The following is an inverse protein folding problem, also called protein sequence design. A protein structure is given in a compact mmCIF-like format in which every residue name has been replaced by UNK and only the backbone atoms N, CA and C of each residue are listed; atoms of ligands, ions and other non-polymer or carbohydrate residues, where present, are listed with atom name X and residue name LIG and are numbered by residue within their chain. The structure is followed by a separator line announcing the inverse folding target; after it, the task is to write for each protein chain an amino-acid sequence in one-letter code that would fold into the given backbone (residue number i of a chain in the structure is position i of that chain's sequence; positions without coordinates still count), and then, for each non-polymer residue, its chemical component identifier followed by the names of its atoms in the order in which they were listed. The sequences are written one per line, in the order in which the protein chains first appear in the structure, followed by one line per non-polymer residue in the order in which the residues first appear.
data_IF_185531934588
#
_entry.id   IF_185531934588
#
_cell.length_a   1.000
_cell.length_b   1.000
_cell.length_c   1.000
_cell.angle_alpha   90.00
_cell.angle_beta   90.00
_cell.angle_gamma   90.00
#
_symmetry.space_group_name_H-M   'P 1'
#
loop_
_entity.id
_entity.type
_entity.pdbx_description
1 polymer ?
#
# COMPACT_ATOMS: atom_id res chain seq x y z
N UNK A 1 1.61 2.64 -17.70
CA UNK A 1 2.72 2.26 -16.68
C UNK A 1 3.44 3.56 -16.19
N UNK A 2 2.56 3.54 -14.86
CA UNK A 2 3.35 4.96 -13.94
C UNK A 2 3.13 4.01 -12.45
N UNK A 3 2.78 3.13 -12.19
CA UNK A 3 2.77 2.56 -10.76
C UNK A 3 3.90 2.03 -10.21
N UNK A 4 4.88 1.76 -10.61
CA UNK A 4 6.25 1.06 -10.18
C UNK A 4 7.36 1.84 -9.54
N UNK A 5 6.57 3.18 -9.23
CA UNK A 5 7.96 4.35 -9.06
C UNK A 5 7.65 5.02 -7.46
N UNK A 6 6.54 4.02 -6.59
CA UNK A 6 6.15 4.78 -5.41
C UNK A 6 6.52 3.90 -4.35
N UNK A 7 8.09 4.21 -4.03
CA UNK A 7 8.61 3.71 -2.75
C UNK A 7 7.86 4.16 -1.12
N UNK A 8 7.10 3.45 -0.89
CA UNK A 8 6.55 3.97 0.62
C UNK A 8 7.91 3.74 1.70
N UNK A 9 8.20 4.67 2.43
CA UNK A 9 9.59 4.70 3.41
C UNK A 9 9.55 5.98 4.10
N UNK A 10 8.96 6.47 4.84
CA UNK A 10 8.95 7.74 6.06
C UNK A 10 8.43 9.01 5.11
N UNK A 11 8.37 10.01 5.90
CA UNK A 11 7.52 11.29 5.66
C UNK A 11 7.21 11.69 4.05
N UNK A 12 5.79 11.72 3.94
CA UNK A 12 5.77 12.54 2.59
C UNK A 12 6.32 13.22 1.57
N UNK A 13 7.48 13.29 1.36
CA UNK A 13 8.31 14.44 0.26
C UNK A 13 7.83 14.44 -1.12
N UNK A 14 6.84 14.37 -1.78
CA UNK A 14 6.79 14.62 -3.27
C UNK A 14 7.71 15.01 -4.19
N UNK A 15 8.89 14.61 -3.83
CA UNK A 15 9.84 15.88 -4.87
C UNK A 15 9.55 15.15 -6.35
N UNK A 16 9.26 16.36 -7.01
CA UNK A 16 8.64 16.25 -8.50
C UNK A 16 10.13 16.80 -8.97
N UNK A 17 10.73 15.97 -9.82
CA UNK A 17 12.28 16.09 -10.72
C UNK A 17 11.63 16.48 -12.09
N UNK A 18 11.66 17.47 -12.83
CA UNK A 18 11.92 18.42 -14.10
C UNK A 18 12.39 17.02 -15.24
N UNK A 19 13.08 16.52 -14.86
CA UNK A 19 13.97 15.41 -15.22
C UNK A 19 12.63 14.43 -16.03
N UNK A 20 11.55 14.44 -15.68
CA UNK A 20 10.43 13.08 -16.05
C UNK A 20 9.42 14.05 -16.87
N UNK A 21 10.18 14.99 -17.59
CA UNK A 21 9.59 15.63 -18.82
C UNK A 21 10.49 15.61 -19.92
N UNK A 22 12.23 14.99 -19.53
CA UNK A 22 13.19 15.26 -20.54
C UNK A 22 13.20 14.57 -21.88
N UNK A 23 13.19 15.46 -22.92
CA UNK A 23 12.89 14.72 -24.39
C UNK A 23 11.14 14.82 -24.76
N UNK A 24 10.18 15.52 -23.96
CA UNK A 24 9.11 15.68 -24.20
C UNK A 24 8.89 17.18 -24.25
N UNK A 25 7.72 17.46 -25.37
CA UNK A 25 7.12 18.72 -25.49
C UNK A 25 7.11 19.49 -24.61
N UNK A 26 6.85 20.88 -24.03
CA UNK A 26 7.02 21.27 -22.82
C UNK A 26 5.40 21.38 -22.64
N UNK A 27 4.56 21.21 -21.89
CA UNK A 27 2.96 21.29 -21.65
C UNK A 27 2.98 22.81 -21.38
N UNK A 28 2.04 23.28 -22.29
CA UNK A 28 1.34 24.78 -22.19
C UNK A 28 0.33 24.95 -20.89
N UNK A 29 0.75 25.83 -20.48
CA UNK A 29 -0.26 26.10 -19.43
C UNK A 29 -0.72 27.41 -20.06
N UNK A 30 -1.70 27.43 -20.54
CA UNK A 30 -3.06 28.91 -21.23
C UNK A 30 -3.27 29.97 -19.48
N UNK A 31 -3.00 31.01 -19.87
CA UNK A 31 -3.59 31.99 -18.79
C UNK A 31 -3.93 32.97 -19.96
N UNK A 32 -5.42 33.69 -19.11
CA UNK A 32 -5.92 34.73 -19.03
C UNK A 32 -5.59 36.07 -18.34
N UNK A 33 -5.61 36.91 -19.08
CA UNK A 33 -5.13 37.81 -18.13
C UNK A 33 -4.41 37.80 -16.71
N UNK A 34 -3.04 37.13 -16.36
CA UNK A 34 -2.01 37.00 -15.76
C UNK A 34 -0.94 37.39 -15.48
N UNK A 35 -0.89 38.33 -17.28
CA UNK A 35 0.56 38.77 -17.57
C UNK A 35 0.52 40.26 -16.72
N UNK A 36 -0.77 40.64 -16.05
CA UNK A 36 -1.03 42.04 -15.20
C UNK A 36 -0.35 41.73 -13.83
N UNK A 37 -0.60 40.21 -13.70
CA UNK A 37 -0.44 39.33 -12.18
C UNK A 37 1.31 39.59 -11.85
N UNK A 38 1.93 38.78 -12.98
CA UNK A 38 2.96 38.05 -12.69
C UNK A 38 4.31 38.91 -13.69
N UNK A 39 3.86 39.63 -14.58
CA UNK A 39 4.45 39.83 -16.09
C UNK A 39 4.41 39.10 -17.30
N UNK A 40 5.42 39.13 -18.40
CA UNK A 40 5.61 38.54 -19.18
C UNK A 40 6.87 37.54 -19.44
N UNK A 41 7.66 38.15 -18.16
CA UNK A 41 9.05 37.57 -18.21
C UNK A 41 9.51 36.53 -16.93
N UNK A 42 8.66 35.90 -15.56
CA UNK A 42 8.69 34.73 -15.24
C UNK A 42 8.39 33.95 -15.74
N UNK A 43 9.12 32.78 -16.69
CA UNK A 43 8.56 31.79 -16.87
C UNK A 43 8.40 30.05 -15.64
N UNK A 44 7.49 29.41 -15.88
CA UNK A 44 7.75 28.41 -15.03
C UNK A 44 8.63 27.07 -15.63
N UNK A 45 9.32 26.60 -14.87
CA UNK A 45 10.56 25.42 -15.19
C UNK A 45 9.53 24.62 -15.72
N UNK A 46 10.11 24.19 -17.18
CA UNK A 46 9.03 23.08 -17.81
C UNK A 46 7.85 23.36 -18.48
N UNK A 47 7.43 24.61 -18.14
CA UNK A 47 5.66 24.97 -18.97
C UNK A 47 6.25 25.44 -19.79
N UNK A 48 5.60 25.80 -21.05
CA UNK A 48 5.19 27.12 -21.85
C UNK A 48 3.85 27.89 -21.45
N UNK A 49 4.13 29.01 -21.19
CA UNK A 49 2.82 29.89 -20.62
C UNK A 49 2.43 30.83 -22.24
N UNK A 50 1.11 30.07 -22.57
CA UNK A 50 0.65 31.18 -23.92
C UNK A 50 -0.40 31.90 -22.94
N UNK A 51 -0.25 33.34 -23.07
CA UNK A 51 -1.53 34.36 -22.72
C UNK A 51 -2.38 34.72 -23.86
N UNK A 52 -3.55 33.98 -23.29
CA UNK A 52 -4.96 34.32 -24.30
C UNK A 52 -5.79 35.93 -24.43
N UNK A 53 -5.16 36.52 -23.22
CA UNK A 53 -5.75 37.75 -22.77
C UNK A 53 -7.77 37.23 -22.62
N UNK A 54 -8.02 36.33 -22.70
CA UNK A 54 -9.21 36.13 -22.61
C UNK A 54 -10.24 36.99 -21.10
N UNK A 55 -11.08 37.74 -21.40
CA UNK A 55 -11.94 38.78 -20.16
C UNK A 55 -12.14 37.83 -19.21
N UNK A 56 -12.32 36.34 -18.95
CA UNK A 56 -13.24 35.79 -18.52
C UNK A 56 -12.75 34.55 -18.36
N UNK A 57 -12.73 33.56 -17.32
CA UNK A 57 -12.77 31.94 -17.29
C UNK A 57 -13.95 31.34 -18.22
N UNK A 58 -14.69 31.74 -18.50
CA UNK A 58 -15.63 31.02 -19.00
C UNK A 58 -15.46 30.98 -20.74
N UNK A 59 -15.01 32.46 -21.15
CA UNK A 59 -14.26 32.18 -22.61
C UNK A 59 -12.93 31.04 -22.64
N UNK A 60 -11.97 31.56 -21.74
CA UNK A 60 -10.79 30.64 -21.39
C UNK A 60 -11.47 28.99 -21.22
N UNK A 61 -12.66 28.56 -20.70
CA UNK A 61 -13.02 27.28 -20.33
C UNK A 61 -13.52 26.59 -22.02
N UNK A 62 -14.30 27.94 -22.77
CA UNK A 62 -15.19 27.43 -23.80
C UNK A 62 -13.74 27.22 -24.92
N UNK A 63 -13.05 28.27 -24.93
CA UNK A 63 -11.35 27.64 -25.46
C UNK A 63 -11.50 26.54 -25.70
N UNK A 64 -10.91 25.95 -24.50
CA UNK A 64 -10.25 24.83 -24.14
C UNK A 64 -11.14 23.56 -24.22
N UNK A 65 -12.24 23.58 -24.05
CA UNK A 65 -13.32 22.72 -24.70
C UNK A 65 -13.52 22.60 -26.58
N UNK A 66 -13.03 23.77 -27.16
CA UNK A 66 -13.28 23.78 -28.17
C UNK A 66 -12.22 23.16 -28.77
N UNK A 67 -11.06 23.39 -28.80
CA UNK A 67 -9.44 23.02 -28.84
C UNK A 67 -9.63 21.67 -28.50
N UNK A 68 -9.73 21.04 -27.80
CA UNK A 68 -9.66 19.71 -26.80
C UNK A 68 -8.70 18.64 -27.97
N UNK A 69 -9.60 18.75 -29.22
CA UNK A 69 -9.67 17.89 -30.36
C UNK A 69 -7.99 18.42 -31.21
N UNK A 70 -7.87 19.24 -31.15
CA UNK A 70 -6.31 19.71 -32.30
C UNK A 70 -5.54 20.58 -31.33
N UNK A 71 -5.67 20.29 -30.30
CA UNK A 71 -4.45 20.92 -29.68
C UNK A 71 -2.88 20.39 -30.06
N UNK A 72 -1.94 20.80 -30.54
CA UNK A 72 -0.47 20.18 -30.78
C UNK A 72 0.11 19.70 -29.36
N UNK A 73 0.06 20.41 -28.35
CA UNK A 73 0.85 20.19 -27.51
C UNK A 73 -0.01 19.88 -26.46
N UNK A 74 0.27 19.09 -25.31
CA UNK A 74 -0.88 18.32 -24.11
C UNK A 74 -0.61 19.63 -23.12
N UNK A 75 -2.09 20.10 -23.11
CA UNK A 75 -2.39 21.02 -21.81
C UNK A 75 -3.30 20.57 -20.57
N UNK A 76 -3.06 20.71 -19.69
CA UNK A 76 -2.96 19.94 -18.32
C UNK A 76 -3.69 21.03 -17.65
N UNK A 77 -3.12 21.94 -17.62
CA UNK A 77 -3.83 22.88 -16.81
C UNK A 77 -4.02 24.76 -17.23
N UNK A 78 -5.21 25.42 -16.69
CA UNK A 78 -4.87 26.83 -17.20
C UNK A 78 -5.27 27.46 -16.11
N UNK A 79 -4.92 29.19 -16.17
CA UNK A 79 -5.41 29.95 -14.98
C UNK A 79 -6.09 31.30 -15.97
N UNK A 80 -7.33 31.82 -15.02
CA UNK A 80 -7.83 32.54 -15.50
C UNK A 80 -7.66 33.59 -14.52
N UNK A 81 -6.94 34.67 -14.50
CA UNK A 81 -6.65 35.33 -13.55
C UNK A 81 -7.59 36.87 -13.49
N UNK A 82 -7.52 37.45 -12.07
CA UNK A 82 -8.77 38.43 -12.06
C UNK A 82 -10.28 38.86 -12.76
N UNK A 83 -10.40 37.43 -13.02
CA UNK A 83 -11.99 37.47 -13.18
C UNK A 83 -13.25 38.08 -12.95
N UNK A 84 -13.53 39.13 -13.73
CA UNK A 84 -14.20 40.41 -13.41
C UNK A 84 -15.77 39.83 -13.21
N UNK A 85 -16.13 38.62 -14.19
CA UNK A 85 -17.92 38.00 -14.05
C UNK A 85 -17.76 37.19 -12.32
N UNK A 86 -16.84 36.76 -12.33
CA UNK A 86 -16.84 35.65 -10.86
C UNK A 86 -16.66 37.10 -9.61
N UNK A 87 -15.86 37.74 -9.69
CA UNK A 87 -15.68 38.92 -8.68
C UNK A 87 -17.19 39.58 -8.84
N UNK A 88 -17.48 40.19 -9.98
CA UNK A 88 -19.07 40.59 -9.57
C UNK A 88 -19.96 39.62 -9.00
N UNK A 89 -20.16 38.27 -9.46
CA UNK A 89 -20.80 37.25 -8.79
C UNK A 89 -21.02 36.93 -7.00
N UNK A 90 -19.91 37.08 -7.01
CA UNK A 90 -19.22 36.78 -5.73
C UNK A 90 -19.71 37.87 -4.80
N UNK A 91 -19.76 39.29 -5.49
CA UNK A 91 -20.18 40.65 -4.41
C UNK A 91 -21.55 40.40 -4.48
N UNK A 92 -22.52 40.61 -5.53
CA UNK A 92 -23.66 40.20 -5.97
C UNK A 92 -24.41 38.99 -4.62
N UNK A 93 -23.48 37.67 -3.98
CA UNK A 93 -24.08 36.93 -3.42
C UNK A 93 -23.36 37.33 -2.08
N UNK A 94 -22.52 38.00 -1.83
CA UNK A 94 -22.50 38.82 -0.59
C UNK A 94 -21.11 37.86 0.07
N UNK A 95 -20.26 36.59 -0.91
CA UNK A 95 -19.00 36.12 -0.42
C UNK A 95 -17.66 36.88 -0.75
N UNK A 96 -17.76 38.27 -1.66
CA UNK A 96 -16.27 38.89 -2.06
C UNK A 96 -16.16 39.07 -0.71
N UNK A 97 -14.86 38.89 -0.82
CA UNK A 97 -13.78 38.92 0.01
C UNK A 97 -12.38 40.05 0.46
N UNK A 98 -12.93 40.88 -0.90
CA UNK A 98 -12.05 41.99 -1.17
C UNK A 98 -10.74 41.91 -2.27
N UNK A 99 -10.62 41.05 -2.93
CA UNK A 99 -9.75 40.98 -3.52
C UNK A 99 -10.51 39.99 -4.81
N UNK A 100 -9.65 40.06 -5.87
CA UNK A 100 -9.96 39.86 -7.67
C UNK A 100 -10.13 38.39 -7.31
N UNK A 101 -10.53 37.42 -8.16
CA UNK A 101 -10.47 36.04 -7.76
C UNK A 101 -9.92 35.43 -9.22
N UNK A 102 -9.29 34.77 -8.77
CA UNK A 102 -8.84 33.62 -9.71
C UNK A 102 -9.35 32.16 -9.58
N UNK A 103 -9.18 31.91 -10.79
CA UNK A 103 -9.85 30.42 -11.17
C UNK A 103 -8.97 29.63 -11.67
N UNK A 104 -8.61 28.48 -11.34
CA UNK A 104 -7.81 27.66 -11.87
C UNK A 104 -8.51 26.44 -12.84
N UNK A 105 -8.33 26.14 -13.89
CA UNK A 105 -8.75 24.85 -14.86
C UNK A 105 -8.04 23.53 -15.11
N UNK A 106 -7.93 22.44 -14.53
CA UNK A 106 -7.30 21.71 -14.58
C UNK A 106 -7.77 20.23 -15.34
N UNK A 107 -6.96 19.37 -15.92
CA UNK A 107 -7.21 18.16 -16.27
C UNK A 107 -7.34 17.11 -15.36
N UNK A 108 -8.54 16.52 -14.72
CA UNK A 108 -8.98 15.95 -13.89
C UNK A 108 -8.46 14.18 -14.68
N UNK A 109 -7.97 14.17 -15.93
CA UNK A 109 -7.39 12.63 -16.17
C UNK A 109 -5.98 12.37 -15.56
N UNK A 110 -5.27 13.85 -15.07
CA UNK A 110 -3.87 13.90 -14.49
C UNK A 110 -4.05 13.84 -12.69
N UNK A 111 -3.54 12.64 -12.51
CA UNK A 111 -4.01 12.76 -10.69
C UNK A 111 -3.49 13.55 -9.81
N UNK A 112 -2.33 14.39 -10.55
CA UNK A 112 -1.69 15.97 -9.27
C UNK A 112 -2.18 16.90 -9.63
N UNK A 113 -2.41 16.91 -11.11
CA UNK A 113 -2.53 18.13 -11.78
C UNK A 113 -3.28 19.84 -11.48
N UNK A 114 -4.14 19.42 -10.29
CA UNK A 114 -4.77 19.84 -9.32
C UNK A 114 -3.56 20.92 -8.57
N UNK A 115 -2.75 20.07 -7.73
CA UNK A 115 -1.75 20.33 -6.80
C UNK A 115 -0.58 21.32 -7.61
N UNK A 116 -0.22 20.19 -8.71
CA UNK A 116 0.71 21.17 -9.35
C UNK A 116 0.56 22.54 -10.13
N UNK A 117 -0.69 22.84 -10.93
CA UNK A 117 -0.95 24.40 -10.90
C UNK A 117 -1.23 24.84 -10.17
N UNK A 118 -1.45 24.51 -8.60
CA UNK A 118 -1.55 25.77 -7.60
C UNK A 118 -0.31 26.22 -7.37
N UNK A 119 1.10 25.13 -7.26
CA UNK A 119 2.12 25.12 -6.94
C UNK A 119 2.70 26.02 -7.77
N UNK A 120 2.41 25.72 -9.12
CA UNK A 120 3.20 26.55 -10.58
C UNK A 120 2.85 27.95 -10.40
N UNK A 121 1.52 28.02 -10.33
CA UNK A 121 1.04 29.72 -9.97
C UNK A 121 1.26 30.34 -8.80
N UNK A 122 1.47 29.75 -7.70
CA UNK A 122 1.81 30.68 -6.54
C UNK A 122 3.88 30.94 -6.89
N UNK A 123 4.58 29.92 -7.26
CA UNK A 123 5.73 30.07 -7.50
C UNK A 123 6.08 31.31 -8.64
N UNK A 124 5.30 31.34 -9.48
CA UNK A 124 5.25 32.65 -10.55
C UNK A 124 4.92 33.71 -9.93
N UNK A 125 4.26 33.70 -9.00
CA UNK A 125 3.53 34.82 -8.37
C UNK A 125 4.59 35.54 -7.49
N UNK A 126 5.51 34.85 -6.55
CA UNK A 126 6.91 35.30 -5.72
C UNK A 126 7.50 35.32 -6.00
N UNK A 127 7.72 35.00 -7.76
CA UNK A 127 9.03 35.52 -8.77
C UNK A 127 8.94 36.94 -8.86
N UNK A 128 7.66 37.20 -9.33
CA UNK A 128 7.15 38.76 -9.91
C UNK A 128 7.28 39.75 -8.45
N UNK A 129 6.65 39.19 -7.03
CA UNK A 129 6.85 39.69 -6.00
C UNK A 129 8.28 40.22 -5.13
N UNK A 130 9.08 38.79 -5.57
CA UNK A 130 10.46 39.12 -4.96
C UNK A 130 11.51 40.13 -6.18
N UNK A 131 11.24 39.86 -7.70
CA UNK A 131 11.87 40.15 -8.43
C UNK A 131 13.04 40.05 -9.20
N UNK A 132 13.07 38.35 -8.52
CA UNK A 132 14.29 37.50 -8.58
C UNK A 132 13.53 35.88 -9.17
N UNK A 133 13.92 35.58 -10.37
CA UNK A 133 13.67 33.93 -10.56
C UNK A 133 14.12 32.96 -9.91
N UNK A 134 15.05 32.96 -8.67
CA UNK A 134 15.77 32.61 -8.14
C UNK A 134 15.12 31.59 -6.68
N UNK A 135 13.48 32.12 -6.44
CA UNK A 135 12.86 31.77 -5.73
C UNK A 135 11.97 30.85 -5.60
N UNK A 136 12.09 29.48 -5.17
CA UNK A 136 10.44 28.54 -5.39
C UNK A 136 9.91 28.32 -4.41
N UNK A 137 9.22 27.92 -3.69
CA UNK A 137 8.18 27.62 -2.74
C UNK A 137 8.28 25.86 -2.96
N UNK A 138 7.97 25.78 -1.86
CA UNK A 138 8.14 24.26 -1.39
C UNK A 138 6.93 24.05 -0.80
N UNK A 139 5.66 23.36 -1.56
CA UNK A 139 4.65 22.98 -1.49
C UNK A 139 4.99 21.36 -0.58
N UNK A 140 4.29 21.22 0.35
CA UNK A 140 3.72 20.35 1.00
C UNK A 140 2.03 19.68 1.15
N UNK A 141 2.17 18.76 0.03
CA UNK A 141 0.78 18.00 -0.12
C UNK A 141 0.91 16.88 0.58
N UNK A 142 -0.15 17.35 1.62
CA UNK A 142 -0.47 16.18 2.35
C UNK A 142 -1.15 15.10 2.32
N UNK A 143 -1.84 13.57 1.87
CA UNK A 143 -2.87 13.64 1.18
C UNK A 143 -3.96 13.25 2.42
N UNK A 144 -5.17 13.77 2.16
CA UNK A 144 -6.41 14.16 2.92
C UNK A 144 -6.80 12.57 3.34
N UNK A 145 -6.39 11.86 2.60
CA UNK A 145 -6.62 10.21 3.32
C UNK A 145 -5.56 9.16 2.64
N UNK A 146 -4.71 8.91 3.28
CA UNK A 146 -4.08 7.66 3.10
C UNK A 146 -4.81 6.95 2.11
N UNK A 147 -4.21 6.08 1.08
CA UNK A 147 -4.88 5.14 0.20
C UNK A 147 -4.72 3.72 1.05
N UNK A 148 -5.99 3.67 1.30
CA UNK A 148 -6.38 2.14 1.82
C UNK A 148 -4.98 1.23 0.95
N UNK A 149 -3.65 0.86 1.44
CA UNK A 149 -2.47 0.82 0.86
C UNK A 149 -3.07 -1.28 0.23
N UNK A 150 -3.86 -1.83 1.15
CA UNK A 150 -4.70 -3.22 1.19
C UNK A 150 -5.61 -3.15 -0.03
N UNK A 151 -5.30 -3.40 -1.31
CA UNK A 151 -6.38 -4.20 -2.27
C UNK A 151 -6.83 -5.35 -1.41
N UNK A 152 -8.05 -5.22 -1.18
CA UNK A 152 -8.55 -6.75 -0.52
C UNK A 152 -8.95 -7.85 -1.23
N UNK A 153 -7.90 -7.75 -2.44
CA UNK A 153 -7.74 -9.18 -3.07
C UNK A 153 -5.76 -9.06 -2.89
N UNK A 154 -5.36 -8.76 -2.47
CA UNK A 154 -4.03 -8.66 -2.37
C UNK A 154 -3.65 -9.19 -0.50
N UNK A 155 -4.69 -8.87 0.05
CA UNK A 155 -4.99 -9.60 1.52
C UNK A 155 -4.78 -10.87 1.29
N UNK A 156 -6.23 -11.09 0.70
CA UNK A 156 -6.69 -12.83 0.67
C UNK A 156 -5.18 -13.04 -0.02
N UNK A 157 -4.83 -12.85 -1.18
CA UNK A 157 -3.29 -13.80 -1.80
C UNK A 157 -2.49 -13.75 -1.12
N UNK A 158 -2.15 -12.73 -0.52
CA UNK A 158 -0.72 -12.84 0.50
C UNK A 158 -1.44 -13.89 1.93
N UNK A 159 -2.27 -13.52 2.60
CA UNK A 159 -2.44 -14.96 3.70
C UNK A 159 -2.69 -16.17 2.89
N UNK A 160 -3.04 -16.21 1.78
CA UNK A 160 -3.56 -17.55 1.25
C UNK A 160 -2.11 -18.48 0.75
N UNK A 161 -1.22 -17.51 0.16
CA UNK A 161 0.19 -17.94 0.04
C UNK A 161 0.77 -17.98 1.44
N UNK A 162 0.71 -17.58 2.54
CA UNK A 162 1.63 -17.58 3.57
C UNK A 162 0.63 -18.93 4.22
N UNK A 163 -0.56 -19.35 4.15
CA UNK A 163 -0.93 -20.48 5.12
C UNK A 163 -0.48 -21.95 4.47
N UNK A 164 -0.38 -21.80 3.21
CA UNK A 164 0.16 -23.16 2.18
C UNK A 164 1.55 -23.59 3.02
N UNK A 165 2.44 -22.93 2.70
CA UNK A 165 3.93 -23.40 4.19
C UNK A 165 3.04 -23.90 5.56
N UNK A 166 2.27 -23.33 6.11
CA UNK A 166 1.87 -23.47 7.74
C UNK A 166 1.09 -24.91 7.65
N UNK A 167 0.43 -24.92 6.37
CA UNK A 167 -0.68 -26.36 6.85
C UNK A 167 0.29 -28.05 6.50
N UNK A 168 1.70 -27.89 5.56
CA UNK A 168 2.52 -28.74 5.72
C UNK A 168 3.04 -28.96 7.37
N UNK A 169 3.30 -27.47 7.97
CA UNK A 169 4.33 -28.20 9.44
C UNK A 169 3.69 -29.10 10.26
N UNK A 170 2.47 -29.31 10.18
CA UNK A 170 1.55 -30.04 11.06
C UNK A 170 1.17 -32.12 10.36
N UNK A 171 1.06 -31.50 9.31
CA UNK A 171 1.07 -32.42 8.47
C UNK A 171 2.51 -33.87 8.01
N UNK A 172 3.29 -32.87 8.08
CA UNK A 172 4.40 -34.09 7.84
C UNK A 172 4.86 -35.06 9.01
N UNK A 173 5.01 -34.73 10.50
CA UNK A 173 4.73 -35.58 11.81
C UNK A 173 3.69 -36.48 12.01
N UNK A 174 2.64 -36.36 11.01
CA UNK A 174 1.25 -37.48 11.15
C UNK A 174 1.77 -38.27 9.83
N UNK A 175 2.05 -37.91 8.67
CA UNK A 175 2.47 -38.61 7.82
C UNK A 175 3.73 -39.95 8.44
N UNK A 176 4.89 -39.29 8.63
CA UNK A 176 6.01 -39.96 9.45
C UNK A 176 5.21 -40.91 10.64
N UNK A 177 4.22 -40.89 11.50
CA UNK A 177 3.88 -41.76 12.37
C UNK A 177 3.24 -42.68 11.70
N UNK A 178 2.19 -42.70 10.85
CA UNK A 178 1.35 -42.94 10.35
C UNK A 178 2.21 -44.42 9.15
N UNK A 179 3.40 -44.10 8.62
CA UNK A 179 4.52 -44.32 7.66
C UNK A 179 5.02 -45.13 8.30
N UNK A 180 5.55 -45.01 9.29
CA UNK A 180 6.09 -46.20 10.59
C UNK A 180 5.93 -47.27 11.04
N UNK A 181 4.65 -46.99 11.45
CA UNK A 181 2.96 -47.88 11.45
C UNK A 181 2.82 -48.97 10.03
N UNK A 182 2.65 -48.27 9.28
CA UNK A 182 1.97 -49.06 8.44
C UNK A 182 3.50 -49.91 7.32
N UNK A 183 4.63 -49.11 7.37
CA UNK A 183 5.95 -50.37 7.22
C UNK A 183 5.98 -51.51 8.36
N UNK A 184 5.79 -51.73 9.38
CA UNK A 184 5.96 -52.18 10.44
C UNK A 184 7.02 -51.89 11.52
N UNK A 185 7.85 -51.01 10.77
CA UNK A 185 8.63 -50.40 11.60
C UNK A 185 8.61 -49.89 13.39
N UNK A 186 7.30 -49.78 13.84
CA UNK A 186 7.02 -49.17 15.03
C UNK A 186 6.63 -50.36 15.52
N UNK A 187 6.35 -51.76 14.87
CA UNK A 187 6.19 -53.15 15.24
C UNK A 187 7.71 -54.18 15.96
N UNK A 188 9.00 -53.86 14.72
CA UNK A 188 10.02 -53.73 14.84
C UNK A 188 10.34 -53.66 16.00
N UNK A 189 10.23 -51.90 16.40
CA UNK A 189 11.34 -51.40 17.55
C UNK A 189 10.42 -51.48 19.07
N UNK A 190 8.89 -52.12 19.18
CA UNK A 190 8.70 -52.77 19.87
C UNK A 190 9.33 -54.04 20.61
N UNK A 191 9.75 -55.01 19.10
CA UNK A 191 10.47 -56.18 19.57
C UNK A 191 11.60 -55.94 19.78
N UNK A 192 12.03 -54.96 19.56
CA UNK A 192 13.61 -54.73 20.33
C UNK A 192 13.41 -54.25 21.39
N UNK A 193 12.64 -53.97 22.42
CA UNK A 193 12.15 -53.24 23.58
C UNK A 193 12.47 -52.11 23.91
N UNK A 194 12.13 -51.25 22.67
CA UNK A 194 11.68 -49.70 22.81
C UNK A 194 10.64 -49.38 23.58
N UNK A 195 10.61 -48.60 24.80
CA UNK A 195 9.92 -47.94 25.97
C UNK A 195 9.24 -46.86 25.27
N UNK A 196 7.76 -47.09 25.09
CA UNK A 196 6.57 -46.11 24.24
C UNK A 196 6.94 -44.65 25.02
N UNK A 197 7.41 -44.74 25.82
CA UNK A 197 7.58 -42.96 25.83
C UNK A 197 8.79 -42.21 25.73
N UNK A 198 9.86 -43.30 25.65
CA UNK A 198 11.37 -42.91 25.04
C UNK A 198 11.04 -42.97 23.10
N UNK A 199 9.79 -43.20 22.45
CA UNK A 199 9.85 -43.44 21.27
C UNK A 199 8.78 -41.73 21.23
N UNK A 200 7.85 -41.66 21.93
CA UNK A 200 6.77 -40.47 21.29
C UNK A 200 8.21 -39.20 21.99
N UNK A 201 9.03 -39.25 22.63
CA UNK A 201 9.55 -38.23 23.54
C UNK A 201 10.82 -38.04 22.31
N UNK A 202 11.36 -38.92 21.58
CA UNK A 202 12.26 -38.97 20.38
C UNK A 202 12.04 -38.63 19.29
N UNK A 203 10.58 -38.92 18.69
CA UNK A 203 9.83 -37.73 17.74
C UNK A 203 9.36 -36.47 18.01
N UNK A 204 8.61 -36.63 19.71
CA UNK A 204 8.66 -35.19 19.58
C UNK A 204 9.78 -34.01 19.77
N UNK A 205 11.00 -34.56 19.80
CA UNK A 205 12.19 -33.53 20.33
C UNK A 205 12.15 -33.42 18.60
N UNK A 206 12.94 -34.37 17.84
CA UNK A 206 12.82 -34.35 16.12
C UNK A 206 12.31 -33.17 15.54
N UNK A 207 10.61 -33.48 15.43
CA UNK A 207 10.04 -32.34 15.12
C UNK A 207 9.82 -30.90 15.83
N UNK A 208 10.05 -30.87 16.75
CA UNK A 208 10.30 -29.76 17.20
C UNK A 208 11.33 -28.79 17.00
N UNK A 209 12.88 -29.50 16.91
CA UNK A 209 13.79 -28.90 16.39
C UNK A 209 13.40 -28.74 14.68
N UNK A 210 13.04 -29.65 13.97
CA UNK A 210 12.51 -29.01 12.92
C UNK A 210 11.47 -27.77 12.92
N UNK A 211 10.33 -27.85 13.92
CA UNK A 211 9.93 -26.89 13.48
C UNK A 211 10.52 -25.38 13.90
N UNK A 212 11.49 -25.76 15.02
CA UNK A 212 12.77 -24.50 15.29
C UNK A 212 13.10 -23.79 13.96
N UNK A 213 13.65 -25.03 12.74
CA UNK A 213 14.65 -24.34 11.63
C UNK A 213 13.34 -23.76 10.97
N UNK A 214 12.40 -23.95 11.00
CA UNK A 214 11.27 -23.40 9.69
C UNK A 214 10.69 -22.03 10.40
N UNK A 215 10.62 -21.99 11.84
CA UNK A 215 10.24 -20.75 12.53
C UNK A 215 11.48 -19.80 12.20
N UNK A 216 12.57 -20.24 12.74
CA UNK A 216 14.07 -19.20 12.40
C UNK A 216 13.84 -18.76 11.24
N UNK A 217 13.67 -19.90 10.07
CA UNK A 217 13.54 -18.96 8.56
C UNK A 217 12.71 -17.88 7.83
N UNK A 218 11.12 -18.30 8.54
CA UNK A 218 10.14 -16.92 8.89
C UNK A 218 10.65 -16.32 9.15
N UNK A 219 11.06 -15.98 10.45
CA UNK A 219 11.42 -14.62 10.98
C UNK A 219 12.49 -14.15 10.56
N UNK A 220 13.51 -14.88 9.75
CA UNK A 220 14.29 -14.41 8.59
C UNK A 220 13.74 -13.88 7.64
N UNK A 221 12.60 -14.31 6.82
CA UNK A 221 12.02 -13.95 5.71
C UNK A 221 11.67 -12.48 6.38
N UNK A 222 10.92 -12.34 7.49
CA UNK A 222 9.95 -11.10 7.57
C UNK A 222 11.23 -9.82 7.90
N UNK A 223 12.77 -10.32 8.06
CA UNK A 223 13.50 -9.45 8.60
C UNK A 223 14.35 -8.74 7.37
N UNK A 224 14.46 -9.56 6.70
CA UNK A 224 14.94 -9.29 5.05
C UNK A 224 13.51 -8.20 4.51
N UNK A 225 12.31 -8.75 4.53
CA UNK A 225 11.35 -8.07 4.22
C UNK A 225 11.02 -6.77 5.04
N UNK A 226 12.09 -6.25 6.57
CA UNK A 226 11.14 -5.41 7.28
C UNK A 226 10.07 -5.28 7.49
N UNK A 227 9.23 -6.23 7.65
CA UNK A 227 8.15 -6.40 8.11
C UNK A 227 8.07 -5.72 9.83
N UNK A 228 7.70 -4.48 9.81
CA UNK A 228 7.31 -3.64 11.01
C UNK A 228 6.26 -4.79 11.94
N UNK A 229 5.27 -5.29 11.40
CA UNK A 229 4.04 -5.65 12.07
C UNK A 229 4.15 -6.86 12.69
N UNK A 230 5.63 -7.55 12.06
CA UNK A 230 6.04 -8.98 13.13
C UNK A 230 7.30 -8.77 13.64
N UNK A 231 8.10 -7.76 13.62
CA UNK A 231 9.55 -7.53 13.70
C UNK A 231 9.56 -6.21 14.79
N UNK A 232 8.53 -5.57 14.68
CA UNK A 232 8.27 -4.69 15.70
C UNK A 232 8.58 -4.32 16.82
N UNK A 233 9.52 -3.45 17.65
CA UNK A 233 10.09 -4.16 18.79
C UNK A 233 9.25 -4.10 19.89
N UNK A 234 8.06 -3.57 19.84
CA UNK A 234 7.08 -4.04 20.88
C UNK A 234 6.14 -5.77 20.32
N UNK A 235 6.24 -6.01 19.15
CA UNK A 235 5.57 -6.64 18.39
C UNK A 235 6.24 -7.90 18.31
N UNK A 236 7.38 -8.32 18.24
CA UNK A 236 8.68 -9.39 18.12
C UNK A 236 8.22 -10.41 18.83
N UNK A 237 7.81 -10.03 20.55
CA UNK A 237 7.36 -10.96 21.17
C UNK A 237 6.33 -11.96 21.54
N UNK A 238 5.21 -11.29 21.06
CA UNK A 238 3.73 -11.60 20.52
C UNK A 238 3.81 -12.16 19.03
N UNK A 239 4.87 -12.16 18.82
CA UNK A 239 5.46 -13.02 17.29
C UNK A 239 6.10 -14.37 17.64
N UNK A 240 7.16 -14.53 18.35
CA UNK A 240 7.39 -15.36 18.81
C UNK A 240 6.84 -16.61 20.03
N UNK A 241 5.77 -15.89 20.70
CA UNK A 241 5.29 -16.62 21.83
C UNK A 241 4.35 -17.29 20.71
N UNK A 242 3.30 -16.52 19.74
CA UNK A 242 2.50 -17.34 18.95
C UNK A 242 3.00 -18.39 17.97
N UNK A 243 4.32 -17.98 17.35
CA UNK A 243 4.98 -19.13 16.71
C UNK A 243 5.28 -20.93 18.06
N UNK A 244 6.00 -20.17 18.88
CA UNK A 244 6.15 -21.16 19.97
C UNK A 244 4.35 -22.26 20.18
N UNK A 245 3.43 -21.30 20.86
CA UNK A 245 1.88 -22.08 21.08
C UNK A 245 1.69 -23.04 20.05
N UNK A 246 1.95 -22.18 18.39
CA UNK A 246 1.75 -23.07 17.27
C UNK A 246 2.27 -24.03 16.99
N UNK A 247 4.15 -24.64 17.23
CA UNK A 247 4.44 -25.65 16.96
C UNK A 247 4.11 -26.60 18.08
N UNK A 248 3.70 -26.25 19.42
CA UNK A 248 3.60 -27.02 20.38
C UNK A 248 2.14 -27.62 20.37
N UNK A 249 1.04 -27.14 19.76
CA UNK A 249 -0.03 -27.19 19.67
C UNK A 249 -0.17 -27.85 18.64
N UNK A 250 0.31 -27.90 17.43
CA UNK A 250 0.00 -27.97 16.16
C UNK A 250 0.58 -29.66 16.15
N UNK A 251 1.87 -29.69 16.87
CA UNK A 251 2.47 -31.32 16.97
C UNK A 251 1.70 -32.12 17.76
N UNK A 252 1.16 -31.46 19.11
CA UNK A 252 0.63 -32.53 19.92
C UNK A 252 -0.57 -33.19 18.82
N UNK A 253 -1.50 -32.17 18.47
CA UNK A 253 -2.62 -31.83 17.56
C UNK A 253 -2.44 -33.19 16.27
N UNK A 254 -1.25 -33.04 15.57
CA UNK A 254 -0.83 -34.05 14.72
C UNK A 254 -0.47 -35.35 15.06
N UNK A 255 0.11 -35.45 16.40
CA UNK A 255 0.03 -37.37 16.90
C UNK A 255 -1.48 -37.62 17.75
N UNK A 256 -1.76 -36.41 18.06
CA UNK A 256 -3.60 -37.19 18.82
C UNK A 256 -4.55 -37.55 16.79
N UNK A 257 -4.42 -36.94 16.11
CA UNK A 257 -4.89 -37.28 14.60
C UNK A 257 -4.27 -38.70 14.24
N UNK A 258 -3.33 -38.94 14.18
CA UNK A 258 -2.21 -39.67 13.54
C UNK A 258 -2.71 -41.16 13.76
N UNK A 259 -3.28 -41.36 14.83
CA UNK A 259 -4.19 -42.48 15.57
C UNK A 259 -5.77 -43.25 14.69
N UNK A 260 -5.79 -41.95 13.55
CA UNK A 260 -7.53 -42.23 12.89
C UNK A 260 -6.99 -42.66 11.56
N UNK A 261 -5.66 -42.62 11.79
CA UNK A 261 -4.91 -43.13 10.10
C UNK A 261 -4.50 -44.48 9.77
N UNK A 262 -4.64 -45.50 8.91
CA UNK A 262 -3.79 -46.36 8.86
C UNK A 262 -2.71 -46.10 7.50
N UNK A 263 -2.79 -45.47 6.61
CA UNK A 263 -2.28 -45.17 5.43
C UNK A 263 -1.63 -43.46 5.68
N UNK A 264 -0.47 -43.70 5.53
CA UNK A 264 0.41 -42.47 5.54
C UNK A 264 -0.20 -40.83 4.93
N UNK A 265 -0.24 -41.46 3.64
CA UNK A 265 -0.82 -40.60 2.25
C UNK A 265 -2.15 -39.82 2.23
N UNK A 266 -2.86 -40.74 3.02
CA UNK A 266 -4.84 -40.28 3.41
C UNK A 266 -4.38 -39.28 4.52
N UNK A 267 -3.27 -40.07 5.37
CA UNK A 267 -3.16 -39.12 6.63
C UNK A 267 -2.77 -37.68 6.50
N UNK A 268 -1.80 -37.85 5.73
CA UNK A 268 -0.82 -36.06 5.14
C UNK A 268 -1.89 -35.32 4.92
N UNK A 269 -2.55 -35.91 3.61
CA UNK A 269 -3.24 -34.76 2.21
C UNK A 269 -4.61 -34.27 3.67
N UNK A 270 -4.99 -35.27 4.42
CA UNK A 270 -6.57 -35.49 4.88
C UNK A 270 -6.21 -34.34 6.34
N UNK A 271 -4.93 -33.76 6.75
CA UNK A 271 -4.37 -32.76 7.86
C UNK A 271 -4.52 -31.41 6.75
N UNK A 272 -3.51 -31.59 5.70
CA UNK A 272 -3.04 -30.44 5.28
C UNK A 272 -4.48 -29.99 4.50
N UNK A 273 -5.05 -30.72 3.98
CA UNK A 273 -6.65 -30.18 3.84
C UNK A 273 -7.61 -29.45 4.70
N UNK A 274 -7.78 -30.05 6.14
CA UNK A 274 -8.50 -29.85 7.01
C UNK A 274 -7.64 -28.52 7.57
N UNK A 275 -6.39 -28.33 7.87
CA UNK A 275 -5.91 -27.03 7.89
C UNK A 275 -5.83 -25.80 6.89
N UNK A 276 -5.92 -26.05 5.71
CA UNK A 276 -5.61 -25.27 4.90
C UNK A 276 -7.67 -24.56 4.93
N UNK A 277 -8.52 -25.58 4.78
CA UNK A 277 -9.99 -25.32 5.38
C UNK A 277 -10.24 -24.15 6.27
N UNK A 278 -9.50 -24.98 7.99
CA UNK A 278 -9.74 -23.80 8.64
C UNK A 278 -9.25 -22.84 8.61
N UNK A 279 -7.81 -22.75 8.14
CA UNK A 279 -7.24 -21.53 7.95
C UNK A 279 -7.77 -20.48 6.89
N UNK A 280 -8.31 -21.25 5.69
CA UNK A 280 -8.67 -20.54 4.78
C UNK A 280 -10.05 -19.41 5.80
N UNK A 281 -10.69 -20.31 6.36
CA UNK A 281 -12.37 -19.59 6.71
C UNK A 281 -12.03 -18.98 8.17
N UNK A 282 -10.85 -19.12 8.67
CA UNK A 282 -9.79 -17.90 9.88
C UNK A 282 -9.68 -17.07 8.87
N UNK A 283 -8.93 -16.81 7.89
CA UNK A 283 -8.82 -15.55 7.17
C UNK A 283 -9.73 -15.01 6.59
N UNK A 284 -10.91 -15.46 6.00
CA UNK A 284 -12.45 -14.49 5.61
C UNK A 284 -12.76 -13.88 6.63
N UNK A 285 -13.09 -15.06 7.91
CA UNK A 285 -13.43 -14.41 8.64
C UNK A 285 -12.70 -12.74 9.24
N UNK A 286 -12.04 -12.61 9.02
CA UNK A 286 -10.68 -11.90 9.93
C UNK A 286 -11.03 -10.80 8.48
N UNK A 287 -11.13 -11.20 7.14
CA UNK A 287 -11.32 -10.09 5.95
C UNK A 287 -12.78 -9.59 6.63
N UNK A 288 -13.62 -10.40 6.54
CA UNK A 288 -14.61 -9.75 6.64
C UNK A 288 -14.90 -8.80 8.20
N UNK A 289 -14.63 -9.04 9.67
CA UNK A 289 -14.02 -8.38 10.21
C UNK A 289 -13.41 -6.90 10.03
N UNK A 290 -12.58 -6.93 9.19
CA UNK A 290 -11.96 -5.71 9.07
C UNK A 290 -12.60 -4.62 7.78
N UNK A 291 -14.00 -5.04 7.02
CA UNK A 291 -14.78 -4.66 5.97
C UNK A 291 -15.72 -3.64 7.13
N UNK A 292 -15.48 -3.87 8.83
CA UNK A 292 -16.75 -3.23 9.51
C UNK A 292 -16.28 -2.14 9.79
N UNK A 293 -16.25 -0.74 9.37
CA UNK A 293 -15.55 0.61 9.46
C UNK A 293 -15.63 0.77 11.52
N UNK A 294 -16.14 0.23 12.66
CA UNK A 294 -16.88 -0.06 13.96
C UNK A 294 -15.27 -0.51 14.44
N UNK A 295 -14.45 -1.79 13.19
CA UNK A 295 -13.15 -2.21 14.05
C UNK A 295 -12.21 -1.97 13.71
N UNK A 296 -12.17 -0.87 12.81
CA UNK A 296 -10.87 -0.13 12.23
C UNK A 296 -10.21 1.00 13.18
N UNK A 297 -10.51 0.88 13.98
CA UNK A 297 -10.40 2.31 15.16
C UNK A 297 -9.63 1.29 16.38
N UNK A 298 -9.90 0.12 16.19
CA UNK A 298 -9.34 -1.00 17.27
C UNK A 298 -7.77 -1.46 16.55
N UNK A 299 -7.96 -1.78 15.23
CA UNK A 299 -6.42 -1.64 14.22
C UNK A 299 -5.81 -0.94 14.57
N UNK A 300 -6.19 0.20 14.54
CA UNK A 300 -4.98 1.58 14.21
C UNK A 300 -4.72 2.30 15.54
N UNK A 301 -5.34 1.74 16.61
CA UNK A 301 -4.79 2.24 17.78
C UNK A 301 -3.48 1.66 18.58
N UNK A 302 -3.27 0.85 17.95
CA UNK A 302 -1.44 0.08 18.22
C UNK A 302 -1.00 0.70 17.26
N UNK A 303 -0.80 1.03 15.76
CA UNK A 303 -0.32 1.37 14.70
C UNK A 303 -0.10 3.39 15.29
N UNK A 304 -0.98 4.08 15.85
CA UNK A 304 -0.52 5.41 15.80
C UNK A 304 0.45 5.57 17.07
N UNK A 305 0.93 4.86 18.02
CA UNK A 305 1.42 5.09 19.17
C UNK A 305 3.08 4.60 18.84
N UNK A 306 3.89 4.70 17.85
CA UNK A 306 5.10 4.67 17.73
C UNK A 306 5.42 5.77 16.29
N UNK A 307 4.66 6.97 16.67
CA UNK A 307 5.80 7.98 15.99
C UNK A 307 5.78 9.18 17.30
#
# INVERSE_FOLDING_TARGET
MLLNLVQYRDPQSLTYDYAMFAGKANPVVLTAGCDALWGSEPRPVGYEVNETHFATSGMLSDYLLDTWYVHDMPRYSAVSCMDRNITAFLSAVGEWRGTDVNVFLYNSSSFHQAAISLATYYDLFFKELLGTNNVFMRYSVELFNKPSGDTHLGFITFGALVMIPFTFLPSNPVAWVVKERQCGSRHLQNLCGLNFFVYWAANFVFDMAAYFVTMLLCILIFAIFNRQEFIGHDRIGGTLVLFVVYGLTSTVGAYALSFLFKEHSSAQTMVMGAGFVTGFLLLMLVYVLTLDPSNANISDKKIGRAS
#
